data_IF_417266523559
#
_entry.id   IF_417266523559
#
_cell.length_a   1.000
_cell.length_b   1.000
_cell.length_c   1.000
_cell.angle_alpha   90.00
_cell.angle_beta   90.00
_cell.angle_gamma   90.00
#
_symmetry.space_group_name_H-M   'P 1'
#
loop_
_entity.id
_entity.type
_entity.pdbx_description
1 polymer ?
#
# COMPACT_ATOMS: atom_id res chain seq x y z
N UNK A 1 -25.66 1.27 20.97
CA UNK A 1 -25.54 1.69 21.94
C UNK A 1 -24.13 1.05 22.48
N UNK A 2 -24.01 -0.37 22.62
CA UNK A 2 -22.80 -1.31 23.20
C UNK A 2 -21.74 -1.46 22.04
N UNK A 3 -22.38 -1.60 21.31
CA UNK A 3 -21.77 -1.83 19.71
C UNK A 3 -20.73 -0.56 19.42
N UNK A 4 -21.29 0.35 19.66
CA UNK A 4 -20.75 2.39 19.04
C UNK A 4 -19.66 2.07 20.59
N UNK A 5 -19.40 2.53 21.73
CA UNK A 5 -18.31 1.98 22.66
C UNK A 5 -17.27 1.35 22.36
N UNK A 6 -17.65 -0.08 21.81
CA UNK A 6 -16.68 -0.92 21.18
C UNK A 6 -15.74 -0.44 20.09
N UNK A 7 -16.65 0.16 19.28
CA UNK A 7 -15.90 0.26 17.50
C UNK A 7 -15.07 1.68 17.94
N UNK A 8 -15.62 2.84 19.00
CA UNK A 8 -14.70 3.95 19.37
C UNK A 8 -13.38 3.55 20.34
N UNK A 9 -13.30 2.01 20.87
CA UNK A 9 -11.68 1.73 21.65
C UNK A 9 -10.67 1.47 20.31
N UNK A 10 -9.37 1.73 20.84
CA UNK A 10 -8.52 1.52 19.85
C UNK A 10 -8.69 0.02 19.94
N UNK A 11 -7.95 -0.48 18.72
CA UNK A 11 -7.25 -1.83 18.30
C UNK A 11 -6.82 -2.77 19.15
N UNK A 12 -5.79 -2.23 19.78
CA UNK A 12 -4.99 -2.59 20.64
C UNK A 12 -6.24 -3.39 22.16
N UNK A 13 -6.55 -2.58 22.65
CA UNK A 13 -7.92 -3.04 23.78
C UNK A 13 -8.96 -3.90 22.97
N UNK A 14 -9.56 -3.56 22.13
CA UNK A 14 -10.31 -4.49 21.48
C UNK A 14 -10.06 -5.86 21.63
N UNK A 15 -8.57 -6.00 21.00
CA UNK A 15 -7.97 -7.30 20.77
C UNK A 15 -7.37 -7.44 22.40
N UNK A 16 -7.18 -7.28 23.54
CA UNK A 16 -7.09 -7.65 24.59
C UNK A 16 -7.83 -7.76 25.62
N UNK A 17 -9.13 -7.22 24.85
CA UNK A 17 -10.31 -7.28 25.57
C UNK A 17 -11.11 -8.90 24.95
N UNK A 18 -10.78 -9.30 23.83
CA UNK A 18 -11.55 -10.32 23.43
C UNK A 18 -10.38 -11.40 24.08
N UNK A 19 -9.03 -11.11 23.77
CA UNK A 19 -8.05 -12.63 24.29
C UNK A 19 -8.44 -12.95 25.49
N UNK A 20 -8.35 -11.77 27.10
CA UNK A 20 -9.24 -12.21 28.23
C UNK A 20 -10.51 -12.77 28.35
N UNK A 21 -11.91 -12.27 27.33
CA UNK A 21 -12.72 -13.26 27.43
C UNK A 21 -12.53 -14.59 27.11
N UNK A 22 -11.53 -14.79 26.06
CA UNK A 22 -11.21 -16.12 25.88
C UNK A 22 -10.60 -17.02 26.47
N UNK A 23 -9.78 -16.57 27.55
CA UNK A 23 -8.84 -17.01 28.41
C UNK A 23 -9.35 -17.31 29.78
N UNK A 24 -10.06 -16.07 29.99
CA UNK A 24 -10.62 -16.19 31.80
C UNK A 24 -11.86 -17.45 32.27
N UNK A 25 -12.58 -18.36 30.83
CA UNK A 25 -13.19 -19.00 31.68
C UNK A 25 -12.02 -20.72 31.95
N UNK A 26 -11.11 -20.86 31.15
CA UNK A 26 -9.86 -21.41 31.15
C UNK A 26 -9.11 -21.47 32.32
N UNK A 27 -8.97 -20.05 32.63
CA UNK A 27 -8.26 -19.41 33.79
C UNK A 27 -9.18 -20.06 34.99
N UNK A 28 -9.96 -19.47 35.38
CA UNK A 28 -10.85 -19.13 36.34
C UNK A 28 -11.18 -21.35 36.67
N UNK A 29 -11.69 -21.88 35.54
CA UNK A 29 -11.51 -23.36 35.62
C UNK A 29 -10.52 -23.82 36.46
N UNK A 30 -9.58 -23.89 35.68
CA UNK A 30 -7.98 -24.20 36.07
C UNK A 30 -7.61 -24.00 37.54
N UNK A 31 -8.11 -22.37 37.88
CA UNK A 31 -8.19 -21.86 39.13
C UNK A 31 -8.68 -22.56 40.59
N UNK A 32 -9.98 -23.15 39.97
CA UNK A 32 -10.38 -23.84 41.13
C UNK A 32 -10.35 -25.13 41.27
N UNK A 33 -9.95 -25.93 39.95
CA UNK A 33 -9.53 -27.37 39.72
C UNK A 33 -7.88 -27.47 40.70
N UNK A 34 -7.17 -26.27 40.92
CA UNK A 34 -6.21 -26.67 41.37
C UNK A 34 -5.91 -26.14 42.77
N UNK A 35 -6.78 -25.34 43.09
CA UNK A 35 -7.16 -25.09 44.65
C UNK A 35 -6.72 -26.29 45.76
N UNK A 36 -5.77 -25.79 46.20
CA UNK A 36 -4.88 -26.85 47.37
C UNK A 36 -4.14 -28.15 46.95
N UNK A 37 -3.87 -27.79 45.59
CA UNK A 37 -2.43 -29.12 45.19
C UNK A 37 -1.27 -27.89 44.93
N UNK A 38 -0.71 -27.91 44.89
CA UNK A 38 1.19 -27.50 44.65
C UNK A 38 1.50 -28.26 43.52
N UNK A 39 1.24 -27.89 42.31
CA UNK A 39 1.24 -28.59 41.38
C UNK A 39 3.09 -28.24 40.91
N UNK A 40 3.90 -27.21 41.06
CA UNK A 40 4.88 -27.33 41.18
C UNK A 40 6.16 -27.96 40.91
N UNK A 41 5.59 -28.97 42.03
CA UNK A 41 6.99 -30.35 42.20
C UNK A 41 6.59 -31.18 40.58
N UNK A 42 5.44 -30.99 40.72
CA UNK A 42 4.63 -32.46 39.25
C UNK A 42 5.55 -31.79 38.45
N UNK A 43 4.85 -30.27 38.14
CA UNK A 43 5.08 -29.98 36.42
C UNK A 43 6.62 -30.05 36.73
N UNK A 44 7.54 -29.38 37.54
CA UNK A 44 8.92 -29.39 37.41
C UNK A 44 9.18 -30.71 36.92
N UNK A 45 9.00 -31.90 37.30
CA UNK A 45 9.39 -33.87 37.37
C UNK A 45 9.25 -33.79 35.92
N UNK A 46 7.76 -33.49 35.55
CA UNK A 46 6.87 -33.90 34.31
C UNK A 46 8.17 -32.63 33.08
N UNK A 47 8.38 -31.65 32.96
CA UNK A 47 9.01 -30.93 32.41
C UNK A 47 10.51 -31.39 32.26
N UNK A 48 10.99 -31.77 33.42
CA UNK A 48 12.54 -32.43 33.15
C UNK A 48 12.28 -33.88 32.54
N UNK A 49 11.61 -34.70 32.90
CA UNK A 49 11.29 -35.69 32.39
C UNK A 49 11.16 -35.80 30.68
N UNK A 50 10.82 -34.86 30.04
CA UNK A 50 9.99 -35.07 29.01
C UNK A 50 10.60 -33.68 28.07
N UNK A 51 11.67 -32.79 28.75
CA UNK A 51 11.91 -32.02 28.58
C UNK A 51 12.20 -31.49 26.78
N UNK A 52 12.18 -32.83 26.49
CA UNK A 52 12.71 -32.76 24.52
C UNK A 52 10.80 -32.68 23.99
N UNK A 53 10.25 -33.40 24.24
CA UNK A 53 8.68 -33.01 23.57
C UNK A 53 8.24 -32.29 24.38
N UNK A 54 8.47 -31.24 25.13
CA UNK A 54 7.90 -29.88 26.12
C UNK A 54 8.25 -29.09 24.44
N UNK A 55 9.66 -29.32 24.87
CA UNK A 55 10.23 -28.53 23.39
C UNK A 55 9.68 -28.10 22.39
N UNK A 56 9.31 -29.83 21.55
CA UNK A 56 8.92 -29.66 20.22
C UNK A 56 7.60 -28.74 20.65
N UNK A 57 6.89 -29.16 21.95
CA UNK A 57 5.04 -28.75 21.70
C UNK A 57 5.12 -27.09 21.95
N UNK A 58 6.54 -26.49 22.83
CA UNK A 58 6.18 -24.88 22.59
C UNK A 58 6.63 -24.35 21.03
N UNK A 59 7.74 -25.39 20.20
CA UNK A 59 8.12 -24.71 19.41
C UNK A 59 7.05 -24.88 18.44
N UNK A 60 6.05 -26.10 18.41
CA UNK A 60 4.65 -26.12 17.05
C UNK A 60 3.92 -24.63 17.68
N UNK A 61 3.50 -24.54 18.74
CA UNK A 61 2.88 -23.37 19.24
C UNK A 61 2.97 -22.38 19.06
N UNK A 62 4.52 -21.65 19.01
CA UNK A 62 5.61 -20.56 18.85
C UNK A 62 5.40 -20.61 17.36
N UNK A 63 5.38 -21.35 16.44
CA UNK A 63 5.66 -21.16 14.90
C UNK A 63 3.68 -20.89 14.63
N UNK A 64 2.94 -21.26 15.18
CA UNK A 64 0.97 -21.37 14.98
C UNK A 64 0.83 -19.93 15.19
N UNK A 65 1.10 -19.76 16.38
CA UNK A 65 0.90 -18.16 17.10
C UNK A 65 1.52 -17.20 16.15
N UNK A 66 2.98 -17.20 15.87
CA UNK A 66 4.34 -16.46 15.14
C UNK A 66 3.29 -16.42 13.81
N UNK A 67 3.18 -17.36 12.56
CA UNK A 67 2.80 -17.23 11.47
C UNK A 67 0.70 -16.59 11.71
N UNK A 68 -0.09 -16.95 12.46
CA UNK A 68 -1.49 -16.33 12.62
C UNK A 68 -0.85 -14.68 13.29
N UNK A 69 -0.23 -13.98 14.14
CA UNK A 69 0.59 -13.29 14.53
C UNK A 69 0.94 -12.02 13.15
N UNK A 70 2.50 -12.58 12.64
CA UNK A 70 2.70 -12.32 11.17
C UNK A 70 1.53 -12.03 10.37
N UNK A 71 0.66 -12.72 9.54
CA UNK A 71 -0.79 -12.72 8.67
C UNK A 71 -1.64 -11.01 9.16
N UNK A 72 -1.47 -11.52 10.55
CA UNK A 72 -2.99 -10.32 10.56
C UNK A 72 -1.62 -8.72 10.84
N UNK A 73 -0.45 -8.81 11.34
CA UNK A 73 0.63 -7.37 10.98
C UNK A 73 0.77 -7.39 9.76
N UNK A 74 0.84 -8.12 8.67
CA UNK A 74 1.19 -8.18 7.54
C UNK A 74 -0.70 -7.21 6.47
N UNK A 75 -1.20 -8.05 7.31
CA UNK A 75 -2.76 -7.36 6.68
C UNK A 75 -2.90 -6.01 7.13
N UNK A 76 -2.92 -5.78 8.12
CA UNK A 76 -2.65 -4.29 9.00
C UNK A 76 -1.85 -3.19 8.14
N UNK A 77 -0.68 -3.74 8.22
CA UNK A 77 0.43 -3.21 6.77
C UNK A 77 0.28 -2.73 5.79
N UNK A 78 -0.41 -3.74 5.36
CA UNK A 78 -1.26 -3.81 4.03
C UNK A 78 -2.31 -2.58 3.62
N UNK A 79 -3.51 -2.92 4.40
CA UNK A 79 -4.38 -1.74 4.53
C UNK A 79 -3.88 -0.36 4.99
N UNK A 80 -3.21 -0.10 5.97
CA UNK A 80 -2.55 1.45 6.47
C UNK A 80 -1.50 1.75 5.33
N UNK A 81 -0.88 1.31 4.46
CA UNK A 81 -0.37 1.15 3.28
C UNK A 81 -0.79 1.92 2.37
N UNK A 82 -2.29 1.39 1.95
CA UNK A 82 -3.56 1.58 0.83
C UNK A 82 -3.95 2.54 1.00
N UNK A 83 -4.62 2.74 2.43
CA UNK A 83 -5.05 3.73 2.74
C UNK A 83 -4.44 5.04 2.78
N UNK A 84 -2.50 4.99 3.17
CA UNK A 84 -2.16 5.96 2.74
C UNK A 84 -1.75 6.83 2.23
N UNK A 85 -1.52 5.38 0.71
CA UNK A 85 -1.37 6.29 -0.89
C UNK A 85 -2.78 6.66 -1.06
N UNK A 86 -3.85 6.30 -1.30
CA UNK A 86 -4.92 6.75 -1.61
C UNK A 86 -5.48 8.09 -0.48
N UNK A 87 -4.74 8.40 0.25
CA UNK A 87 -5.31 9.88 1.27
C UNK A 87 -4.90 11.27 0.31
N UNK A 88 -4.28 10.84 -0.48
CA UNK A 88 -3.94 12.24 -1.50
C UNK A 88 -4.70 12.19 -2.65
N UNK A 89 -6.01 11.83 -2.42
CA UNK A 89 -6.80 11.43 -3.98
C UNK A 89 -8.45 11.33 -3.18
N UNK A 90 -9.03 12.32 -3.37
CA UNK A 90 -10.79 12.83 -2.82
C UNK A 90 -11.19 12.22 -4.07
N UNK A 91 -11.05 12.28 -4.97
CA UNK A 91 -12.27 11.76 -6.18
C UNK A 91 -11.35 10.99 -7.86
N UNK A 92 -11.59 9.72 -8.26
CA UNK A 92 -11.19 9.19 -9.20
C UNK A 92 -11.97 9.21 -10.32
N UNK A 93 -11.85 9.88 -11.32
CA UNK A 93 -12.65 10.35 -12.35
C UNK A 93 -11.96 9.15 -13.96
N UNK A 94 -12.53 8.20 -14.27
CA UNK A 94 -12.51 7.35 -15.39
C UNK A 94 -12.99 6.90 -16.33
N UNK A 95 -12.97 6.70 -17.91
CA UNK A 95 -13.98 6.10 -18.60
C UNK A 95 -14.79 4.78 -18.07
N UNK A 96 -15.68 3.94 -18.50
CA UNK A 96 -16.11 3.04 -17.88
C UNK A 96 -15.44 1.76 -18.22
N UNK A 97 -15.12 1.12 -17.16
CA UNK A 97 -14.02 -0.09 -16.88
C UNK A 97 -13.66 -0.61 -15.64
N UNK A 98 -12.93 -0.93 -15.18
CA UNK A 98 -12.89 -1.72 -14.07
C UNK A 98 -12.18 -0.56 -13.17
N UNK A 99 -13.05 -0.65 -12.15
CA UNK A 99 -12.91 0.32 -10.95
C UNK A 99 -10.88 0.52 -10.24
N UNK A 100 -10.59 -0.91 -10.26
CA UNK A 100 -9.69 -1.93 -9.26
C UNK A 100 -8.46 -1.19 -10.32
N UNK A 101 -8.35 -1.19 -11.65
CA UNK A 101 -7.56 -0.85 -12.76
C UNK A 101 -7.75 0.79 -12.63
N UNK A 102 -8.71 1.41 -12.61
CA UNK A 102 -8.68 3.12 -12.47
C UNK A 102 -7.91 3.26 -11.41
N UNK A 103 -7.92 2.43 -10.01
CA UNK A 103 -7.26 2.85 -8.85
C UNK A 103 -5.90 2.72 -8.89
N UNK A 104 -5.53 1.35 -9.40
CA UNK A 104 -4.45 1.19 -9.89
C UNK A 104 -3.71 2.53 -10.12
N UNK A 105 -3.95 2.19 -11.29
CA UNK A 105 -3.73 3.47 -12.62
C UNK A 105 -3.45 5.66 -11.69
N UNK A 106 -4.32 5.22 -11.10
CA UNK A 106 -4.02 6.86 -10.55
C UNK A 106 -3.72 6.99 -9.18
N UNK A 107 -3.49 5.95 -8.30
CA UNK A 107 -2.65 5.46 -7.10
C UNK A 107 -1.28 5.53 -7.34
N UNK A 108 -1.03 4.56 -7.97
CA UNK A 108 0.18 3.72 -7.91
C UNK A 108 0.92 4.07 -9.62
N UNK A 109 0.40 5.04 -9.86
CA UNK A 109 0.79 4.78 -11.62
C UNK A 109 0.69 4.12 -12.30
N UNK A 110 0.36 2.97 -12.00
CA UNK A 110 0.27 1.67 -12.70
C UNK A 110 -0.20 1.53 -14.06
N UNK A 111 0.65 1.34 -15.41
CA UNK A 111 0.32 1.72 -16.86
C UNK A 111 -1.10 0.78 -17.04
N UNK A 112 -2.16 1.35 -17.68
CA UNK A 112 -3.52 0.54 -17.86
C UNK A 112 -3.97 0.86 -19.53
N UNK A 113 -4.45 -0.07 -19.75
CA UNK A 113 -5.39 0.00 -21.25
C UNK A 113 -6.75 1.08 -21.46
N UNK A 114 -7.11 1.71 -20.17
CA UNK A 114 -8.47 2.20 -19.60
C UNK A 114 -8.17 3.23 -21.11
N UNK A 115 -9.20 3.43 -21.47
CA UNK A 115 -9.81 4.83 -22.31
C UNK A 115 -9.83 6.38 -21.29
N UNK A 116 -9.30 7.28 -22.34
CA UNK A 116 -8.65 8.63 -21.83
C UNK A 116 -10.09 9.10 -21.61
N UNK A 117 -10.50 10.28 -20.74
CA UNK A 117 -11.86 11.04 -20.75
C UNK A 117 -11.42 12.26 -21.66
N UNK A 118 -12.43 12.25 -22.50
CA UNK A 118 -12.52 13.17 -23.91
C UNK A 118 -11.82 14.91 -23.23
N UNK A 119 -11.70 15.52 -23.90
CA UNK A 119 -10.95 17.09 -23.71
C UNK A 119 -12.21 17.82 -22.98
N UNK A 120 -13.05 18.09 -23.09
CA UNK A 120 -14.57 18.56 -22.51
C UNK A 120 -15.12 18.36 -21.30
N UNK A 121 -14.77 16.66 -21.15
CA UNK A 121 -15.42 16.23 -19.94
C UNK A 121 -14.31 16.57 -19.18
N UNK A 122 -12.43 16.55 -18.91
CA UNK A 122 -11.69 17.14 -18.40
C UNK A 122 -12.04 18.37 -18.15
N UNK A 123 -12.19 19.43 -18.90
CA UNK A 123 -12.50 20.69 -18.46
C UNK A 123 -13.58 21.36 -17.98
N UNK A 124 -14.92 20.20 -18.28
CA UNK A 124 -15.95 20.69 -17.19
C UNK A 124 -15.37 20.01 -15.41
N UNK A 125 -14.89 18.98 -15.03
CA UNK A 125 -14.42 18.77 -13.70
C UNK A 125 -13.31 19.96 -13.61
N UNK A 126 -12.25 20.17 -14.57
CA UNK A 126 -11.29 20.89 -13.85
C UNK A 126 -11.68 22.52 -13.75
N UNK A 127 -12.70 22.90 -14.12
CA UNK A 127 -13.52 24.14 -14.19
C UNK A 127 -14.62 23.99 -12.83
N UNK A 128 -14.74 23.23 -12.59
CA UNK A 128 -16.29 23.11 -11.34
C UNK A 128 -15.45 23.77 -10.55
N UNK A 129 -16.56 24.53 -9.39
CA UNK A 129 -16.12 25.75 -8.47
C UNK A 129 -15.99 24.43 -7.14
N UNK A 130 -16.29 23.16 -6.76
CA UNK A 130 -15.89 22.37 -5.75
C UNK A 130 -14.37 21.32 -6.34
N UNK A 131 -14.33 22.15 -7.45
CA UNK A 131 -12.72 21.14 -7.60
C UNK A 131 -11.54 22.10 -7.57
N UNK A 132 -10.11 21.75 -6.13
CA UNK A 132 -9.10 22.69 -6.31
C UNK A 132 -8.28 22.27 -7.15
N UNK A 133 -7.98 20.92 -7.39
CA UNK A 133 -7.37 20.39 -8.13
C UNK A 133 -7.80 19.58 -9.44
N UNK A 134 -7.81 18.76 -10.68
CA UNK A 134 -7.86 18.11 -11.60
C UNK A 134 -6.97 17.48 -12.32
N UNK A 135 -5.78 16.66 -12.13
CA UNK A 135 -4.59 16.04 -12.24
C UNK A 135 -4.82 14.91 -13.32
N UNK A 136 -4.75 15.30 -14.71
CA UNK A 136 -4.98 14.14 -15.99
C UNK A 136 -4.04 13.22 -16.05
N UNK A 137 -4.21 12.11 -15.93
CA UNK A 137 -3.06 11.13 -16.02
C UNK A 137 -3.25 9.68 -17.08
N UNK A 138 -2.09 10.19 -17.93
CA UNK A 138 -2.43 9.54 -19.07
C UNK A 138 -1.08 8.44 -18.90
N UNK A 139 -1.06 7.39 -19.92
CA UNK A 139 0.09 6.27 -20.48
C UNK A 139 -0.29 6.05 -21.44
N UNK A 140 1.28 6.17 -22.30
CA UNK A 140 1.13 5.21 -23.32
C UNK A 140 2.90 5.07 -23.69
N UNK A 141 3.73 5.77 -22.92
CA UNK A 141 5.20 5.53 -23.60
C UNK A 141 5.87 4.82 -22.28
N UNK A 142 7.13 4.05 -22.56
CA UNK A 142 8.14 3.78 -21.52
C UNK A 142 9.75 4.22 -21.59
N UNK A 143 10.38 4.12 -20.75
CA UNK A 143 12.03 4.61 -21.11
C UNK A 143 12.52 3.32 -20.06
N UNK A 144 12.89 2.48 -20.48
CA UNK A 144 14.09 1.24 -20.04
C UNK A 144 12.87 0.40 -18.74
N UNK A 145 11.65 0.34 -19.83
CA UNK A 145 10.88 -0.42 -18.39
C UNK A 145 10.27 0.52 -17.31
N UNK A 146 10.28 1.74 -16.88
CA UNK A 146 9.82 2.74 -16.46
C UNK A 146 8.77 3.26 -17.31
N UNK A 147 7.32 3.49 -16.74
CA UNK A 147 6.64 4.21 -17.99
C UNK A 147 6.63 5.51 -17.73
N UNK A 148 5.83 6.20 -18.81
CA UNK A 148 6.27 7.58 -19.05
C UNK A 148 4.76 7.81 -18.51
N UNK A 149 4.50 9.43 -17.18
CA UNK A 149 3.35 9.65 -17.03
C UNK A 149 3.05 11.21 -17.61
N UNK A 150 2.11 11.10 -18.58
CA UNK A 150 1.65 12.62 -18.67
C UNK A 150 0.63 13.22 -17.73
N UNK A 151 1.27 14.29 -17.42
CA UNK A 151 0.27 15.02 -16.19
C UNK A 151 0.66 16.27 -16.10
N UNK A 152 -0.30 16.85 -15.10
CA UNK A 152 0.84 18.46 -14.58
C UNK A 152 1.83 19.01 -13.27
N UNK A 153 2.49 19.75 -13.29
CA UNK A 153 3.10 20.24 -12.43
C UNK A 153 2.76 20.16 -10.90
N UNK A 154 1.58 20.53 -10.82
CA UNK A 154 0.70 20.56 -9.79
C UNK A 154 0.62 19.23 -8.74
N UNK A 155 0.22 18.32 -9.82
CA UNK A 155 0.22 16.92 -9.57
C UNK A 155 1.53 16.15 -8.78
N UNK A 156 2.25 15.93 -9.79
CA UNK A 156 4.15 15.91 -9.22
C UNK A 156 4.01 16.57 -7.89
N UNK A 157 3.69 17.67 -7.78
CA UNK A 157 4.39 18.56 -6.50
C UNK A 157 2.94 18.08 -5.52
N UNK A 158 1.89 17.80 -5.50
CA UNK A 158 0.84 16.92 -4.28
C UNK A 158 1.45 15.79 -4.39
N UNK A 159 1.62 14.98 -5.31
CA UNK A 159 2.35 13.66 -4.67
C UNK A 159 3.98 13.43 -4.40
N UNK A 160 4.89 14.13 -4.11
CA UNK A 160 6.07 14.54 -3.67
C UNK A 160 6.23 15.01 -2.80
N UNK A 161 7.05 14.88 -2.06
CA UNK A 161 7.12 15.75 -0.21
C UNK A 161 8.02 16.43 -0.54
N UNK A 162 8.99 16.61 -1.99
CA UNK A 162 9.51 17.77 -2.61
C UNK A 162 10.11 16.27 -3.51
N UNK A 163 11.31 17.59 -4.12
CA UNK A 163 12.06 16.80 -5.54
C UNK A 163 13.69 16.90 -4.65
N UNK A 164 14.31 16.25 -4.64
CA UNK A 164 15.82 15.81 -4.08
C UNK A 164 16.88 16.63 -4.93
N UNK A 165 16.68 16.67 -6.28
CA UNK A 165 17.43 17.81 -7.15
C UNK A 165 16.33 18.90 -8.18
N UNK A 166 16.78 19.65 -8.75
CA UNK A 166 15.85 19.80 -9.47
C UNK A 166 15.02 21.42 -9.43
N UNK A 167 14.03 21.22 -10.27
CA UNK A 167 12.57 21.69 -10.33
C UNK A 167 11.90 20.71 -11.15
N UNK A 168 10.09 20.84 -10.85
CA UNK A 168 9.23 20.49 -11.76
C UNK A 168 9.37 21.20 -13.27
N UNK A 169 8.41 20.57 -13.83
CA UNK A 169 8.84 21.04 -15.32
C UNK A 169 7.73 21.91 -15.36
N UNK A 170 8.04 22.87 -16.63
CA UNK A 170 7.17 24.20 -16.98
C UNK A 170 7.02 24.38 -18.18
N UNK A 171 8.02 23.61 -18.82
CA UNK A 171 7.92 23.22 -20.41
C UNK A 171 7.75 22.25 -21.17
N UNK A 172 7.08 22.46 -22.40
CA UNK A 172 6.80 20.98 -23.03
C UNK A 172 8.57 20.27 -24.01
N UNK A 173 8.53 18.86 -23.29
CA UNK A 173 9.44 18.22 -23.52
C UNK A 173 10.85 18.70 -22.08
N UNK A 174 9.41 18.76 -21.02
CA UNK A 174 10.75 18.64 -19.93
C UNK A 174 10.11 17.39 -18.98
N UNK A 175 10.95 16.56 -18.19
CA UNK A 175 9.87 15.89 -16.90
C UNK A 175 10.82 15.32 -15.99
N UNK A 176 9.99 15.15 -14.75
CA UNK A 176 10.79 14.58 -13.73
C UNK A 176 10.92 12.89 -13.10
N UNK A 177 11.36 12.77 -13.08
CA UNK A 177 12.26 11.28 -12.89
C UNK A 177 12.00 10.63 -11.52
N UNK A 178 11.53 9.55 -11.62
CA UNK A 178 11.58 8.91 -10.11
C UNK A 178 13.16 8.76 -9.76
N UNK A 179 13.35 8.74 -8.13
CA UNK A 179 14.64 8.41 -7.64
C UNK A 179 15.38 7.02 -8.12
N UNK A 180 14.71 6.12 -8.49
CA UNK A 180 15.06 4.26 -9.16
C UNK A 180 15.48 4.37 -10.59
N UNK A 181 14.39 6.04 -11.46
CA UNK A 181 15.66 5.66 -12.95
C UNK A 181 16.57 6.27 -12.95
N UNK A 182 17.42 5.66 -13.44
CA UNK A 182 18.90 6.11 -13.94
C UNK A 182 19.36 6.79 -14.49
N UNK A 183 18.50 8.11 -14.50
CA UNK A 183 18.83 9.64 -14.98
C UNK A 183 18.96 10.88 -13.84
N UNK A 184 20.24 11.80 -14.74
CA UNK A 184 20.15 13.05 -13.83
C UNK A 184 19.75 14.12 -14.42
N UNK A 185 20.12 15.00 -13.50
CA UNK A 185 19.02 16.23 -14.05
C UNK A 185 20.18 16.97 -14.97
N UNK A 186 19.70 17.41 -16.32
CA UNK A 186 20.30 17.99 -17.59
C UNK A 186 20.33 16.84 -18.44
N UNK A 187 19.96 15.22 -18.31
CA UNK A 187 20.44 14.10 -19.16
C UNK A 187 19.08 14.43 -19.98
N UNK A 188 19.01 13.74 -21.43
CA UNK A 188 17.88 13.73 -21.92
C UNK A 188 17.59 12.09 -22.82
N UNK A 189 16.07 11.87 -22.92
CA UNK A 189 15.97 10.49 -22.89
C UNK A 189 14.76 10.58 -23.80
N UNK A 190 14.16 9.87 -25.03
CA UNK A 190 13.57 9.40 -25.57
C UNK A 190 12.59 8.06 -25.60
N UNK A 191 11.47 8.00 -25.57
CA UNK A 191 10.32 7.14 -25.15
C UNK A 191 10.00 6.57 -25.73
N UNK A 192 10.36 4.85 -25.79
CA UNK A 192 9.73 3.74 -26.51
C UNK A 192 8.13 3.90 -26.32
N UNK A 193 7.07 3.77 -27.44
CA UNK A 193 5.85 3.16 -27.53
C UNK A 193 5.74 1.73 -26.67
N UNK A 194 4.46 1.94 -25.76
CA UNK A 194 4.09 0.89 -25.42
C UNK A 194 5.15 0.43 -24.27
N UNK A 195 4.42 -0.31 -23.06
CA UNK A 195 4.79 -0.72 -21.73
C UNK A 195 5.70 -1.95 -21.77
N UNK A 196 6.37 -2.35 -21.05
CA UNK A 196 6.86 -4.03 -20.83
C UNK A 196 7.49 -4.50 -21.41
N UNK A 197 7.34 -5.50 -22.06
CA UNK A 197 8.50 -6.42 -22.74
C UNK A 197 7.68 -6.59 -24.37
N UNK A 198 6.60 -5.44 -24.46
CA UNK A 198 5.93 -4.98 -26.04
C UNK A 198 6.33 -3.59 -26.47
N UNK A 199 7.10 -3.16 -25.14
CA UNK A 199 7.38 -1.47 -25.94
C UNK A 199 8.32 -1.71 -27.48
N UNK A 200 7.53 -1.33 -28.54
CA UNK A 200 8.32 -1.13 -29.87
C UNK A 200 9.91 -0.46 -29.94
N UNK A 201 10.94 -1.19 -29.96
CA UNK A 201 12.38 -0.63 -30.19
C UNK A 201 12.33 0.43 -31.24
N UNK A 202 11.03 1.09 -31.46
CA UNK A 202 10.65 2.18 -32.41
C UNK A 202 11.24 3.60 -31.36
N UNK A 203 11.89 4.04 -30.49
CA UNK A 203 12.06 5.33 -30.42
C UNK A 203 11.66 6.57 -31.31
N UNK A 204 10.74 7.14 -31.08
CA UNK A 204 10.34 8.24 -31.88
C UNK A 204 11.75 9.16 -31.71
N UNK A 205 11.88 8.96 -32.95
CA UNK A 205 13.76 9.92 -33.00
C UNK A 205 13.19 11.99 -33.10
N UNK A 206 11.92 12.06 -32.71
CA UNK A 206 11.62 13.41 -32.82
C UNK A 206 11.07 14.40 -31.69
N UNK A 207 10.78 12.90 -30.12
CA UNK A 207 10.37 13.62 -28.74
C UNK A 207 11.88 13.16 -28.00
N UNK A 208 12.07 13.76 -27.43
CA UNK A 208 12.77 14.27 -26.61
C UNK A 208 12.79 14.50 -25.36
N UNK A 209 12.74 14.38 -24.37
CA UNK A 209 12.69 14.89 -23.03
C UNK A 209 14.04 15.57 -22.18
N UNK A 210 13.79 16.63 -21.21
CA UNK A 210 14.85 16.65 -20.25
C UNK A 210 14.50 16.50 -19.03
N UNK A 211 15.55 15.91 -17.98
CA UNK A 211 15.07 16.00 -16.66
C UNK A 211 15.58 17.27 -16.21
#
# INVERSE_FOLDING_TARGET
MLGDAWAGLPLWLQDSAVLVALLAPALVLGSVTVRGFDLRPLLAGLFRRHAGLCAVFVALIAVSVGIGAGLIAQERGLRAGTAQAADKFDLIVAAPGSEVTAMLAAVYLQPSDLALLDGPTYKAIAEHDRVDMAAPIAFGDSWQGAPVVGTIPDFVAHLSDGLAEGRVFATHGEAVVGARVPLAVGETFAPAHGIGAGAEEGAHGEATFSV
#
